data_IF_761953543495
#
_entry.id   IF_761953543495
#
_cell.length_a   1.000
_cell.length_b   1.000
_cell.length_c   1.000
_cell.angle_alpha   90.00
_cell.angle_beta   90.00
_cell.angle_gamma   90.00
#
_symmetry.space_group_name_H-M   'P 1'
#
loop_
_entity.id
_entity.type
_entity.pdbx_description
1 polymer ?
#
# COMPACT_ATOMS: atom_id res chain seq x y z
N UNK A 1 -3.90 13.46 -20.16
CA UNK A 1 -2.95 13.61 -19.71
C UNK A 1 -2.44 11.89 -19.32
N UNK A 2 -1.59 11.09 -20.95
CA UNK A 2 -1.91 9.95 -20.76
C UNK A 2 -0.62 9.32 -19.26
N UNK A 3 -1.26 8.06 -18.82
CA UNK A 3 -0.41 7.45 -18.05
C UNK A 3 1.22 6.79 -18.30
N UNK A 4 2.28 7.94 -17.82
CA UNK A 4 3.75 7.76 -17.94
C UNK A 4 3.83 6.23 -17.82
N UNK A 5 5.25 5.83 -17.81
CA UNK A 5 5.70 4.17 -17.33
C UNK A 5 5.83 4.47 -15.99
N UNK A 6 6.38 5.85 -15.58
CA UNK A 6 6.53 5.53 -14.10
C UNK A 6 5.08 5.93 -12.83
N UNK A 7 4.45 6.81 -13.41
CA UNK A 7 2.54 6.31 -13.33
C UNK A 7 1.96 4.99 -12.77
N UNK A 8 2.36 4.07 -14.07
CA UNK A 8 2.15 2.74 -14.69
C UNK A 8 2.64 1.96 -13.66
N UNK A 9 4.33 2.47 -13.22
CA UNK A 9 4.79 1.62 -12.10
C UNK A 9 4.52 1.80 -10.47
N UNK A 10 4.05 2.87 -10.09
CA UNK A 10 3.50 2.88 -9.42
C UNK A 10 1.89 2.87 -8.90
N UNK A 11 1.07 2.42 -10.07
CA UNK A 11 0.07 2.19 -9.46
C UNK A 11 0.46 0.43 -9.52
N UNK A 12 1.00 0.03 -10.30
CA UNK A 12 0.98 -1.28 -10.51
C UNK A 12 1.86 -1.85 -9.45
N UNK A 13 2.70 -1.11 -8.36
CA UNK A 13 3.14 -2.03 -6.96
C UNK A 13 1.83 -1.59 -6.39
N UNK A 14 1.16 -0.75 -6.36
CA UNK A 14 0.40 -0.24 -5.08
C UNK A 14 -1.01 -1.55 -5.34
N UNK A 15 -1.22 -2.75 -6.77
CA UNK A 15 -1.98 -3.80 -6.59
C UNK A 15 -1.05 -4.64 -6.14
N UNK A 16 0.31 -4.99 -6.22
CA UNK A 16 1.02 -5.94 -6.20
C UNK A 16 0.86 -6.07 -4.34
N UNK A 17 1.29 -4.72 -3.93
CA UNK A 17 1.28 -4.78 -2.70
C UNK A 17 -0.20 -5.33 -2.06
N UNK A 18 -1.38 -4.78 -2.33
CA UNK A 18 -2.30 -4.90 -2.26
C UNK A 18 -3.08 -6.41 -2.17
N UNK A 19 -2.28 -7.00 -3.68
CA UNK A 19 -2.22 -8.25 -3.15
C UNK A 19 -1.56 -9.69 -2.77
N UNK A 20 -0.42 -9.17 -2.28
CA UNK A 20 0.12 -9.50 -1.61
C UNK A 20 -0.13 -9.61 -0.06
N UNK A 21 -0.69 -8.35 0.63
CA UNK A 21 -1.77 -8.61 1.80
C UNK A 21 -2.99 -9.63 1.79
N UNK A 22 -3.68 -9.34 0.30
CA UNK A 22 -4.65 -10.62 0.69
C UNK A 22 -3.71 -12.06 0.53
N UNK A 23 -3.26 -12.23 0.11
CA UNK A 23 -2.13 -13.35 0.31
C UNK A 23 -1.98 -13.95 1.79
N UNK A 24 -0.95 -12.73 2.34
CA UNK A 24 -0.76 -12.57 4.10
C UNK A 24 -2.47 -12.78 4.79
N UNK A 25 -3.61 -11.92 4.16
CA UNK A 25 -4.37 -12.49 5.14
C UNK A 25 -4.90 -13.86 4.80
N UNK A 26 -5.08 -14.30 4.02
CA UNK A 26 -5.86 -16.02 3.50
C UNK A 26 -4.83 -16.89 4.59
N UNK A 27 -2.61 -16.57 4.67
CA UNK A 27 -2.13 -17.86 5.16
C UNK A 27 -2.23 -17.69 6.61
N UNK A 28 -2.68 -16.44 7.62
CA UNK A 28 -2.64 -16.01 8.52
C UNK A 28 -3.88 -15.78 9.38
N UNK A 29 -4.88 -15.97 8.76
CA UNK A 29 -6.34 -16.20 9.48
C UNK A 29 -6.49 -17.58 9.78
N UNK A 30 -6.30 -17.20 11.22
CA UNK A 30 -6.97 -18.91 11.52
C UNK A 30 -7.06 -18.49 12.97
N UNK A 31 -8.60 -18.61 12.50
CA UNK A 31 -10.35 -18.68 13.65
C UNK A 31 -10.64 -19.46 14.59
N UNK A 32 -9.58 -20.77 15.00
CA UNK A 32 -10.12 -22.05 15.04
C UNK A 32 -9.02 -22.37 16.14
N UNK A 33 -7.93 -21.63 16.54
CA UNK A 33 -6.97 -22.01 17.46
C UNK A 33 -7.13 -20.91 18.71
N UNK A 34 -6.20 -21.85 19.57
CA UNK A 34 -6.56 -20.44 21.39
C UNK A 34 -5.33 -19.75 20.79
N UNK A 35 -5.09 -18.98 19.78
CA UNK A 35 -4.60 -18.29 19.51
C UNK A 35 -5.46 -16.88 19.01
N UNK A 36 -6.87 -17.17 18.79
CA UNK A 36 -7.64 -16.30 17.42
C UNK A 36 -7.78 -15.06 17.45
N UNK A 37 -7.04 -14.19 19.03
CA UNK A 37 -7.12 -13.29 19.22
C UNK A 37 -6.12 -12.43 18.46
N UNK A 38 -5.09 -13.08 18.73
CA UNK A 38 -3.89 -12.33 17.64
C UNK A 38 -3.76 -12.73 16.53
N UNK A 39 -4.54 -13.68 15.71
CA UNK A 39 -4.58 -14.11 14.44
C UNK A 39 -5.55 -12.96 13.61
N UNK A 40 -6.99 -12.45 14.79
CA UNK A 40 -7.50 -11.84 14.36
C UNK A 40 -6.74 -9.96 14.25
N UNK A 41 -5.55 -9.49 15.08
CA UNK A 41 -5.47 -8.81 15.08
C UNK A 41 -4.21 -8.67 13.59
N UNK A 42 -3.27 -9.90 13.64
CA UNK A 42 -2.85 -10.04 12.14
C UNK A 42 -3.90 -9.64 10.88
N UNK A 43 -4.52 -10.32 10.83
CA UNK A 43 -5.75 -10.59 9.56
C UNK A 43 -6.69 -8.76 9.64
N UNK A 44 -6.40 -8.00 10.93
CA UNK A 44 -7.32 -7.07 10.58
C UNK A 44 -6.20 -5.62 10.08
N UNK A 45 -4.80 -6.02 10.43
CA UNK A 45 -3.65 -5.09 10.29
C UNK A 45 -3.68 -5.50 8.80
N UNK A 46 -3.52 -6.67 8.01
CA UNK A 46 -3.35 -7.06 6.69
C UNK A 46 -4.46 -6.67 5.88
N UNK A 47 -5.77 -6.97 6.11
CA UNK A 47 -6.85 -6.21 5.72
C UNK A 47 -6.63 -4.72 5.43
N UNK A 48 -6.41 -4.07 6.39
CA UNK A 48 -5.73 -2.72 6.54
C UNK A 48 -4.65 -2.18 5.48
N UNK A 49 -3.68 -3.31 5.37
CA UNK A 49 -2.77 -2.80 4.21
C UNK A 49 -3.10 -2.97 3.00
N UNK A 50 -3.78 -3.63 2.70
CA UNK A 50 -4.63 -4.32 1.44
C UNK A 50 -5.17 -2.93 0.80
N UNK A 51 -6.25 -2.32 2.13
CA UNK A 51 -7.13 -1.44 1.90
C UNK A 51 -6.38 -0.23 1.03
N UNK A 52 -5.13 0.41 1.80
CA UNK A 52 -4.12 1.43 1.98
C UNK A 52 -3.42 1.12 0.54
N UNK A 53 -2.62 0.30 0.52
CA UNK A 53 -2.22 -0.31 -1.22
C UNK A 53 -2.93 0.00 -2.28
N UNK A 54 -4.29 -0.74 -2.18
CA UNK A 54 -5.36 -0.41 -3.18
C UNK A 54 -5.27 0.66 -3.51
N UNK A 55 -5.69 1.94 -1.96
CA UNK A 55 -5.78 2.92 -1.81
C UNK A 55 -4.99 3.87 -2.89
N UNK A 56 -3.63 3.76 -2.68
CA UNK A 56 -2.20 4.41 -3.44
C UNK A 56 -2.35 3.64 -4.66
N UNK A 57 -2.87 2.63 -5.27
CA UNK A 57 -2.88 2.37 -6.44
C UNK A 57 -3.80 3.04 -7.24
N UNK A 58 -4.90 3.30 -6.30
CA UNK A 58 -5.91 4.15 -7.00
C UNK A 58 -6.11 5.68 -7.40
N UNK A 59 -5.05 6.19 -6.40
CA UNK A 59 -4.18 7.61 -6.75
C UNK A 59 -3.81 7.65 -7.74
N UNK A 60 -2.64 6.86 -8.75
CA UNK A 60 -2.21 6.69 -10.08
C UNK A 60 -3.21 6.23 -10.82
N UNK A 61 -4.45 6.18 -10.38
CA UNK A 61 -5.25 5.75 -11.77
C UNK A 61 -5.47 7.31 -12.05
N UNK A 62 -6.39 6.54 -13.35
CA UNK A 62 -6.47 8.09 -14.24
C UNK A 62 -7.75 8.83 -13.61
N UNK A 63 -8.58 8.35 -12.56
CA UNK A 63 -9.31 9.09 -12.12
C UNK A 63 -8.75 9.35 -10.93
N UNK A 64 -8.04 9.27 -10.75
CA UNK A 64 -7.26 9.49 -8.84
C UNK A 64 -7.33 11.64 -8.75
N UNK A 65 -8.12 11.36 -7.61
CA UNK A 65 -8.02 12.94 -7.49
C UNK A 65 -7.25 13.53 -5.77
N UNK A 66 -6.15 12.83 -5.84
CA UNK A 66 -5.29 13.20 -4.74
C UNK A 66 -4.74 14.19 -4.71
N UNK A 67 -4.41 15.00 -4.24
CA UNK A 67 -3.38 15.74 -4.27
C UNK A 67 -1.85 15.42 -3.49
N UNK A 68 -1.00 16.02 -3.96
CA UNK A 68 0.48 15.92 -3.45
C UNK A 68 0.50 15.26 -2.25
N UNK A 69 -0.31 16.44 -1.62
CA UNK A 69 0.37 16.46 0.39
C UNK A 69 -0.28 15.07 0.85
N UNK A 70 -1.49 14.89 0.06
CA UNK A 70 -2.52 13.34 0.67
C UNK A 70 -1.71 12.34 0.56
N UNK A 71 -1.50 12.14 -0.98
CA UNK A 71 -0.68 11.21 -1.55
C UNK A 71 1.07 10.76 -0.75
N UNK A 72 1.45 12.05 -0.38
CA UNK A 72 2.60 11.83 0.56
C UNK A 72 2.24 11.26 2.13
N UNK A 73 1.17 11.69 2.40
CA UNK A 73 0.27 11.57 3.73
C UNK A 73 0.15 10.00 3.89
N UNK A 74 -0.44 9.64 3.14
CA UNK A 74 -0.98 7.88 2.63
C UNK A 74 0.39 7.16 2.33
N UNK A 75 1.17 7.69 1.62
CA UNK A 75 2.13 6.72 1.39
C UNK A 75 3.08 6.23 3.04
N UNK A 76 2.88 7.66 4.03
CA UNK A 76 4.14 7.31 4.88
C UNK A 76 2.94 6.84 6.54
N UNK A 77 1.75 7.18 6.47
CA UNK A 77 0.64 6.24 6.74
C UNK A 77 1.10 4.31 6.88
N UNK A 78 0.69 4.27 5.38
CA UNK A 78 1.11 2.87 4.98
C UNK A 78 2.66 2.52 5.30
N UNK A 79 3.50 2.99 5.02
CA UNK A 79 4.45 2.40 5.58
C UNK A 79 4.86 2.50 6.94
N UNK A 80 4.17 3.27 7.67
CA UNK A 80 4.46 3.46 9.40
C UNK A 80 3.72 2.00 9.63
N UNK A 81 2.41 2.16 9.12
CA UNK A 81 1.61 0.59 9.64
C UNK A 81 1.99 -0.82 9.14
N UNK A 82 3.04 -0.61 7.95
CA UNK A 82 4.00 -1.88 7.78
C UNK A 82 5.21 -2.01 8.95
N UNK A 83 5.92 -0.93 8.72
CA UNK A 83 6.93 -1.23 9.93
C UNK A 83 6.40 -1.70 11.75
N UNK A 84 5.02 -0.88 11.64
CA UNK A 84 5.04 -0.80 13.08
C UNK A 84 4.09 -2.40 13.76
N UNK A 85 3.44 -2.71 12.32
CA UNK A 85 3.07 -4.12 12.37
C UNK A 85 4.20 -5.71 12.27
N UNK A 86 5.20 -5.02 11.79
CA UNK A 86 6.54 -6.07 11.47
C UNK A 86 7.21 -5.97 12.79
N UNK A 87 7.58 -4.57 13.45
CA UNK A 87 7.97 -4.30 14.74
C UNK A 87 7.32 -5.24 16.04
N UNK A 88 5.92 -4.93 16.27
CA UNK A 88 4.95 -5.21 17.12
C UNK A 88 4.66 -7.34 16.39
N UNK A 89 5.17 -8.00 15.39
CA UNK A 89 5.63 -9.03 15.13
C UNK A 89 4.15 -9.91 14.97
N UNK A 90 3.17 -8.75 14.89
CA UNK A 90 1.80 -8.88 13.63
C UNK A 90 2.45 -9.72 12.47
N UNK A 91 3.12 -9.21 11.42
CA UNK A 91 3.82 -9.71 10.41
C UNK A 91 5.15 -10.65 10.79
N UNK A 92 5.19 -11.69 9.95
CA UNK A 92 6.39 -12.57 9.68
C UNK A 92 7.21 -11.83 8.67
N UNK A 93 8.50 -11.47 9.64
CA UNK A 93 9.48 -10.53 8.69
C UNK A 93 9.97 -10.43 7.50
N UNK A 94 9.70 -11.54 6.93
CA UNK A 94 10.26 -11.77 5.77
C UNK A 94 8.67 -10.96 4.81
N UNK A 95 7.48 -11.35 5.16
CA UNK A 95 6.41 -10.12 4.33
C UNK A 95 6.21 -9.27 4.64
N UNK A 96 6.46 -8.63 5.89
CA UNK A 96 6.37 -7.03 6.13
C UNK A 96 7.93 -6.52 5.06
N UNK A 97 9.08 -7.44 5.31
CA UNK A 97 10.15 -6.45 3.99
C UNK A 97 9.96 -6.09 2.89
N UNK A 98 8.65 -7.56 2.32
CA UNK A 98 8.78 -6.85 0.83
C UNK A 98 7.45 -6.18 0.63
N UNK A 99 6.00 -6.10 1.41
CA UNK A 99 5.71 -4.52 1.67
C UNK A 99 6.66 -3.52 1.90
N UNK A 100 7.40 -3.37 2.65
CA UNK A 100 7.60 -1.90 2.90
C UNK A 100 8.36 -1.99 1.83
N UNK A 101 9.23 -2.69 1.29
CA UNK A 101 9.90 -2.34 -0.26
C UNK A 101 9.06 -1.86 -1.08
N UNK A 102 7.75 -2.50 -1.84
CA UNK A 102 6.82 -2.29 -2.54
C UNK A 102 6.57 -0.49 -1.90
N UNK A 103 5.91 -0.41 -0.80
CA UNK A 103 5.21 1.24 -0.34
C UNK A 103 7.09 1.83 -0.39
N UNK A 104 7.58 1.66 -0.01
CA UNK A 104 9.23 2.51 -0.52
C UNK A 104 9.32 2.79 -1.93
N UNK A 105 9.19 1.93 -2.54
CA UNK A 105 8.96 2.31 -4.49
C UNK A 105 7.88 3.30 -4.54
N UNK A 106 6.69 3.32 -4.28
CA UNK A 106 5.85 4.09 -4.59
C UNK A 106 6.00 5.13 -3.62
N UNK A 107 6.75 5.72 -2.48
CA UNK A 107 7.13 6.90 -2.09
C UNK A 107 8.47 7.42 -2.99
N UNK A 108 9.34 7.08 -3.89
CA UNK A 108 10.10 7.18 -4.62
C UNK A 108 9.43 8.05 -5.64
N UNK A 109 7.82 7.35 -5.75
CA UNK A 109 7.65 7.41 -7.28
C UNK A 109 6.76 8.84 -6.82
N UNK A 110 5.71 8.95 -5.66
CA UNK A 110 5.37 10.40 -5.68
C UNK A 110 6.10 11.03 -5.22
N UNK A 111 7.49 11.28 -5.01
CA UNK A 111 8.48 12.23 -4.91
C UNK A 111 9.31 12.80 -6.10
N UNK A 112 9.28 11.40 -7.52
CA UNK A 112 9.34 11.84 -8.19
C UNK A 112 8.75 13.51 -9.10
N UNK A 113 9.69 13.64 -9.94
CA UNK A 113 8.57 15.27 -10.70
C UNK A 113 7.70 14.84 -11.51
N UNK A 114 7.44 13.22 -12.16
CA UNK A 114 6.10 12.86 -12.80
C UNK A 114 5.19 12.29 -11.84
N UNK A 115 5.30 12.02 -10.10
CA UNK A 115 4.70 11.99 -9.05
C UNK A 115 3.67 13.38 -9.05
N UNK A 116 4.66 14.26 -8.96
CA UNK A 116 4.18 15.69 -8.26
C UNK A 116 3.25 16.32 -9.38
N UNK A 117 3.90 15.93 -10.56
CA UNK A 117 2.57 16.65 -11.78
C UNK A 117 1.19 15.65 -12.04
N UNK A 118 1.42 14.43 -11.52
CA UNK A 118 0.45 13.83 -11.91
C UNK A 118 -0.67 14.53 -10.57
N UNK A 119 -0.42 14.50 -9.40
CA UNK A 119 -1.93 14.89 -8.67
C UNK A 119 -1.45 16.57 -8.83
N UNK A 120 -0.80 17.26 -9.35
CA UNK A 120 -0.93 18.49 -9.95
C UNK A 120 -2.07 18.90 -10.50
N UNK A 121 -2.65 18.22 -11.33
CA UNK A 121 -3.63 18.42 -12.67
C UNK A 121 -4.97 17.48 -12.74
N UNK A 122 -6.15 17.99 -12.61
CA UNK A 122 -7.28 17.01 -12.57
C UNK A 122 -7.02 16.39 -14.38
N UNK A 123 -7.04 15.57 -14.23
CA UNK A 123 -6.99 14.25 -15.57
C UNK A 123 -8.27 13.98 -16.19
N UNK A 124 -8.48 14.63 -17.07
CA UNK A 124 -9.84 14.55 -18.59
C UNK A 124 -9.52 13.40 -19.00
N UNK A 125 -10.65 12.21 -19.69
CA UNK A 125 -11.29 11.12 -20.16
C UNK A 125 -10.73 10.91 -21.34
#
# INVERSE_FOLDING_TARGET
MKLNSTIKAGQALGIIGGIIAVIGLVLYLDLEGDGAMDSLGTAALMLLVMCLSFALAGAFGMHGQWNWNLLMFMNFLTLGVIAGATAAQYFELWFGCVEFVCIALICVISYSKDGKLWTAEPHEA
#
